data_IF_141916049192
#
_entry.id   IF_141916049192
#
_cell.length_a   1.000
_cell.length_b   1.000
_cell.length_c   1.000
_cell.angle_alpha   90.00
_cell.angle_beta   90.00
_cell.angle_gamma   90.00
#
_symmetry.space_group_name_H-M   'P 1'
#
loop_
_entity.id
_entity.type
_entity.pdbx_description
1 polymer ?
#
# COMPACT_ATOMS: atom_id res chain seq x y z
N UNK A 1 24.37 -49.95 78.07
CA UNK A 1 23.17 -49.70 78.85
C UNK A 1 22.52 -48.40 77.83
N UNK A 2 21.93 -48.53 76.46
CA UNK A 2 21.40 -47.44 75.71
C UNK A 2 20.77 -46.28 76.24
N UNK A 3 21.03 -45.17 76.44
CA UNK A 3 20.35 -44.02 76.56
C UNK A 3 19.61 -43.84 75.46
N UNK A 4 18.47 -44.29 74.67
CA UNK A 4 17.36 -43.46 74.02
C UNK A 4 17.40 -41.85 74.00
N UNK A 5 17.40 -41.10 73.06
CA UNK A 5 17.34 -39.88 72.67
C UNK A 5 16.26 -39.65 71.53
N UNK A 6 15.58 -39.76 71.87
CA UNK A 6 14.22 -39.00 70.32
C UNK A 6 14.55 -37.55 70.11
N UNK A 7 14.31 -37.32 69.21
CA UNK A 7 13.89 -36.13 68.74
C UNK A 7 12.73 -35.93 67.38
N UNK A 8 11.96 -35.55 67.99
CA UNK A 8 10.52 -34.55 67.57
C UNK A 8 11.24 -34.53 65.94
N UNK A 9 10.37 -34.76 64.60
CA UNK A 9 10.18 -34.56 63.40
C UNK A 9 9.33 -33.75 63.28
N UNK A 10 8.83 -32.32 63.68
CA UNK A 10 7.90 -31.27 63.24
C UNK A 10 7.20 -31.50 61.67
N UNK A 11 5.74 -31.98 61.89
CA UNK A 11 5.40 -32.42 60.34
C UNK A 11 5.03 -30.78 59.96
N UNK A 12 5.69 -29.93 59.22
CA UNK A 12 5.33 -28.77 58.37
C UNK A 12 4.34 -29.10 57.58
N UNK A 13 3.72 -29.05 57.01
CA UNK A 13 2.35 -29.23 56.46
C UNK A 13 2.74 -28.22 55.38
N UNK A 14 3.19 -28.53 54.35
CA UNK A 14 3.57 -27.92 53.14
C UNK A 14 2.46 -26.99 52.58
N UNK A 15 2.52 -25.64 51.96
CA UNK A 15 1.05 -24.77 51.95
C UNK A 15 0.78 -25.01 50.42
N UNK A 16 -0.76 -25.50 50.65
CA UNK A 16 -1.12 -25.60 49.28
C UNK A 16 -1.55 -24.39 48.92
N UNK A 17 -1.46 -23.25 48.91
CA UNK A 17 -2.00 -22.02 48.86
C UNK A 17 -0.79 -21.81 48.00
N UNK A 18 0.32 -21.93 48.03
CA UNK A 18 1.93 -21.68 47.04
C UNK A 18 1.47 -22.50 45.49
N UNK A 19 0.74 -23.61 45.56
CA UNK A 19 0.64 -24.23 44.49
C UNK A 19 -0.23 -24.20 43.62
N UNK A 20 -1.12 -23.31 44.04
CA UNK A 20 -2.74 -22.97 43.23
C UNK A 20 -2.19 -21.39 42.93
N UNK A 21 -1.01 -20.18 43.76
CA UNK A 21 -0.64 -19.43 42.68
C UNK A 21 0.49 -19.51 41.83
N UNK A 22 1.10 -20.85 41.99
CA UNK A 22 2.03 -21.03 41.07
C UNK A 22 0.95 -21.58 39.72
N UNK A 23 -0.18 -22.07 39.91
CA UNK A 23 -0.75 -22.80 38.75
C UNK A 23 -1.41 -21.93 38.06
N UNK A 24 -1.59 -21.04 38.70
CA UNK A 24 -2.73 -19.35 38.11
C UNK A 24 -1.59 -18.70 37.65
N UNK A 25 -0.30 -18.53 37.55
CA UNK A 25 1.26 -17.84 37.25
C UNK A 25 1.67 -18.77 35.80
N UNK A 26 1.28 -20.30 35.85
CA UNK A 26 1.28 -20.99 34.88
C UNK A 26 0.47 -21.06 33.71
N UNK A 27 -0.53 -20.82 33.93
CA UNK A 27 -1.68 -20.80 32.92
C UNK A 27 -2.03 -19.27 32.37
N UNK A 28 -2.05 -18.30 33.48
CA UNK A 28 -1.76 -17.12 33.09
C UNK A 28 -0.13 -16.96 31.88
N UNK A 29 1.19 -16.99 32.14
CA UNK A 29 2.16 -17.06 31.11
C UNK A 29 1.79 -18.54 30.25
N UNK A 30 0.80 -19.41 29.83
CA UNK A 30 0.91 -20.00 28.80
C UNK A 30 -0.21 -19.50 27.94
N UNK A 31 -0.84 -18.25 28.73
CA UNK A 31 -2.29 -17.28 27.78
C UNK A 31 -1.26 -16.54 27.00
N UNK A 32 -0.34 -15.66 27.40
CA UNK A 32 0.16 -15.10 26.97
C UNK A 32 0.87 -15.23 25.97
N UNK A 33 1.90 -16.34 25.90
CA UNK A 33 2.33 -16.74 25.17
C UNK A 33 1.64 -17.69 23.75
N UNK A 34 0.80 -18.03 23.97
CA UNK A 34 -0.36 -18.39 23.09
C UNK A 34 -0.78 -16.90 21.95
N UNK A 35 -0.91 -15.50 22.98
CA UNK A 35 -1.72 -14.46 22.08
C UNK A 35 -0.25 -14.00 21.03
N UNK A 36 0.88 -14.40 21.66
CA UNK A 36 2.00 -14.11 20.50
C UNK A 36 2.42 -14.96 19.37
N UNK A 37 2.14 -16.14 19.98
CA UNK A 37 2.01 -17.00 18.20
C UNK A 37 0.85 -16.56 17.26
N UNK A 38 0.13 -16.57 17.91
CA UNK A 38 -1.06 -15.83 17.10
C UNK A 38 -0.72 -14.24 16.07
N UNK A 39 0.50 -13.69 16.30
CA UNK A 39 0.81 -12.50 16.00
C UNK A 39 1.73 -13.43 14.50
N UNK A 40 1.57 -13.99 13.76
CA UNK A 40 2.15 -14.32 12.46
C UNK A 40 2.24 -12.98 11.62
N UNK A 41 3.14 -11.75 11.30
CA UNK A 41 2.88 -10.90 10.89
C UNK A 41 3.02 -11.54 9.49
N UNK A 42 1.68 -11.52 8.52
CA UNK A 42 1.55 -11.70 6.87
C UNK A 42 3.06 -11.07 6.35
N UNK A 43 3.31 -11.97 5.53
CA UNK A 43 4.82 -11.91 4.59
C UNK A 43 4.72 -10.86 3.78
N UNK A 44 5.44 -9.53 4.25
CA UNK A 44 4.79 -8.41 3.25
C UNK A 44 5.40 -8.67 1.75
N UNK A 45 4.68 -7.98 0.48
CA UNK A 45 5.86 -8.62 -0.72
C UNK A 45 6.87 -7.31 -0.68
N UNK A 46 8.11 -7.94 -0.88
CA UNK A 46 8.96 -7.10 -1.19
C UNK A 46 9.29 -6.13 -2.65
N UNK A 47 8.47 -6.30 -3.02
CA UNK A 47 7.78 -5.45 -4.84
C UNK A 47 6.55 -5.57 -5.15
N UNK A 48 5.81 -4.60 -5.44
CA UNK A 48 4.62 -3.92 -5.39
C UNK A 48 5.22 -3.53 -6.99
N UNK A 49 3.79 -4.35 -7.92
CA UNK A 49 4.08 -3.50 -9.67
C UNK A 49 2.97 -2.75 -10.14
N UNK A 50 2.74 -1.50 -9.70
CA UNK A 50 1.12 -1.19 -10.67
C UNK A 50 1.31 -0.99 -11.96
N UNK A 51 0.43 -1.48 -12.79
CA UNK A 51 0.06 -1.52 -14.03
C UNK A 51 -0.84 -0.75 -14.44
N UNK A 52 -0.79 0.41 -15.44
CA UNK A 52 -2.38 0.87 -15.94
C UNK A 52 -1.99 1.12 -17.33
N UNK A 53 -2.49 0.70 -18.35
CA UNK A 53 -2.99 0.25 -19.56
C UNK A 53 -3.83 1.72 -20.11
N UNK A 54 -3.23 2.62 -20.27
CA UNK A 54 -3.89 3.74 -20.94
C UNK A 54 -5.11 3.05 -21.97
N UNK A 55 -6.76 3.85 -21.96
CA UNK A 55 -7.48 3.73 -22.48
C UNK A 55 -7.89 2.25 -23.05
N UNK A 56 -7.61 1.24 -21.69
CA UNK A 56 -7.55 -0.49 -22.11
C UNK A 56 -9.04 -0.54 -21.38
N UNK A 57 -9.99 -1.45 -22.50
CA UNK A 57 -11.42 -1.30 -21.82
C UNK A 57 -11.43 -2.97 -21.40
N UNK A 58 -12.24 -3.14 -20.51
CA UNK A 58 -12.10 -4.69 -19.98
C UNK A 58 -12.87 -6.03 -20.65
N UNK A 59 -13.34 -5.27 -22.06
CA UNK A 59 -13.87 -6.48 -22.84
C UNK A 59 -12.57 -6.84 -23.40
N UNK A 60 -11.24 -6.62 -23.56
CA UNK A 60 -10.39 -6.62 -24.51
C UNK A 60 -9.84 -7.88 -24.09
N UNK A 61 -10.31 -7.93 -23.04
CA UNK A 61 -9.22 -9.11 -21.65
C UNK A 61 -9.86 -10.52 -23.13
N UNK A 62 -11.17 -10.80 -22.82
CA UNK A 62 -11.90 -11.77 -23.28
C UNK A 62 -12.22 -11.65 -25.19
N UNK A 63 -12.23 -10.87 -25.61
CA UNK A 63 -12.16 -9.96 -26.80
C UNK A 63 -10.93 -10.57 -27.91
N UNK A 64 -9.86 -10.58 -26.98
CA UNK A 64 -8.65 -11.19 -27.87
C UNK A 64 -7.51 -12.15 -27.05
N UNK A 65 -8.24 -12.87 -26.29
CA UNK A 65 -7.78 -14.19 -25.22
C UNK A 65 -6.90 -14.70 -26.32
N UNK A 66 -7.32 -14.98 -27.11
CA UNK A 66 -6.84 -16.49 -28.16
C UNK A 66 -5.51 -15.70 -28.78
N UNK A 67 -5.54 -14.21 -28.75
CA UNK A 67 -4.11 -13.88 -28.80
C UNK A 67 -2.80 -13.84 -27.99
N UNK A 68 -3.67 -13.47 -26.84
CA UNK A 68 -2.33 -13.79 -25.55
C UNK A 68 -1.52 -14.79 -25.00
N UNK A 69 -0.50 -14.72 -24.57
CA UNK A 69 0.61 -15.52 -24.35
C UNK A 69 0.08 -16.08 -22.73
N UNK A 70 0.20 -17.18 -22.50
CA UNK A 70 -0.33 -17.82 -21.12
C UNK A 70 0.60 -16.84 -20.07
N UNK A 71 1.86 -16.69 -19.93
CA UNK A 71 2.24 -15.69 -19.36
C UNK A 71 1.95 -14.31 -18.92
N UNK A 72 0.97 -13.63 -20.00
CA UNK A 72 0.45 -12.59 -19.63
C UNK A 72 -0.95 -12.07 -18.94
N UNK A 73 -1.72 -11.52 -19.74
CA UNK A 73 -3.37 -11.19 -19.47
C UNK A 73 -3.73 -12.57 -18.91
N UNK A 74 -3.90 -13.52 -19.42
CA UNK A 74 -3.98 -15.06 -19.16
C UNK A 74 -3.91 -15.45 -17.64
N UNK A 75 -2.48 -15.25 -17.20
CA UNK A 75 -2.10 -15.47 -16.43
C UNK A 75 -2.68 -14.47 -15.04
N UNK A 76 -2.91 -13.31 -15.08
CA UNK A 76 -3.38 -12.46 -14.26
C UNK A 76 -5.25 -12.77 -14.18
N UNK A 77 -5.59 -13.17 -14.94
CA UNK A 77 -7.00 -13.29 -14.63
C UNK A 77 -7.05 -15.10 -14.49
N UNK A 78 -6.43 -15.83 -14.63
CA UNK A 78 -6.70 -17.51 -14.01
C UNK A 78 -6.16 -17.48 -12.97
N UNK A 79 -5.16 -16.87 -12.21
CA UNK A 79 -4.78 -16.80 -11.21
C UNK A 79 -4.42 -15.79 -10.07
N UNK A 80 -5.02 -14.48 -10.60
CA UNK A 80 -5.15 -13.35 -9.68
C UNK A 80 -6.58 -13.36 -9.59
N UNK A 81 -7.11 -11.98 -9.10
CA UNK A 81 -8.44 -11.82 -8.53
C UNK A 81 -8.53 -10.84 -9.45
N UNK A 82 -9.82 -10.98 -10.11
CA UNK A 82 -10.32 -10.30 -11.06
C UNK A 82 -11.32 -9.43 -10.88
N UNK A 83 -11.24 -8.09 -10.27
CA UNK A 83 -12.66 -7.76 -9.87
C UNK A 83 -13.32 -6.99 -11.58
N UNK A 84 -14.54 -7.77 -11.72
CA UNK A 84 -15.45 -8.07 -13.41
C UNK A 84 -16.81 -6.16 -13.38
N UNK A 85 -16.39 -5.19 -12.31
CA UNK A 85 -17.61 -4.56 -12.44
C UNK A 85 -16.74 -3.06 -11.60
N UNK A 86 -15.92 -2.81 -11.91
CA UNK A 86 -14.72 -2.02 -11.56
C UNK A 86 -14.97 -0.40 -12.54
N UNK A 87 -15.76 0.83 -12.21
CA UNK A 87 -16.15 2.17 -12.58
C UNK A 87 -15.64 2.90 -12.25
N UNK A 88 -15.75 4.53 -12.93
CA UNK A 88 -15.10 5.42 -12.58
C UNK A 88 -16.03 5.83 -11.64
N UNK A 89 -16.02 6.54 -10.65
CA UNK A 89 -17.02 7.38 -10.06
C UNK A 89 -17.14 9.14 -10.46
N UNK A 90 -16.67 9.30 -11.29
CA UNK A 90 -16.36 10.77 -11.41
C UNK A 90 -16.45 10.82 -13.02
N UNK A 91 -16.43 12.09 -13.29
CA UNK A 91 -16.03 12.85 -15.11
C UNK A 91 -15.22 13.68 -14.93
N UNK A 92 -14.41 14.19 -15.95
CA UNK A 92 -14.35 13.89 -16.65
C UNK A 92 -13.03 12.48 -16.62
N UNK A 93 -13.10 11.43 -17.94
CA UNK A 93 -12.54 9.80 -17.39
C UNK A 93 -11.35 10.06 -18.67
N UNK A 94 -10.23 11.41 -18.26
CA UNK A 94 -9.57 11.56 -18.67
C UNK A 94 -8.34 10.82 -18.58
N UNK A 95 -7.03 10.55 -19.17
CA UNK A 95 -5.53 9.91 -18.53
C UNK A 95 -5.31 10.77 -17.02
N UNK A 96 -5.45 11.89 -17.51
CA UNK A 96 -4.49 12.37 -15.78
C UNK A 96 -5.45 11.76 -14.34
N UNK A 97 -6.71 12.37 -14.23
CA UNK A 97 -7.93 12.08 -13.40
C UNK A 97 -7.38 11.01 -13.17
N UNK A 98 -7.72 10.02 -14.47
CA UNK A 98 -7.87 8.23 -14.21
C UNK A 98 -5.96 7.77 -13.04
N UNK A 99 -5.33 8.58 -13.46
CA UNK A 99 -3.74 8.01 -13.07
C UNK A 99 -3.75 8.35 -11.50
N UNK A 100 -4.41 9.60 -11.23
CA UNK A 100 -4.16 10.24 -9.73
C UNK A 100 -5.38 9.71 -9.14
N UNK A 101 -6.83 9.67 -9.37
CA UNK A 101 -7.68 8.54 -8.42
C UNK A 101 -7.48 7.02 -8.60
N UNK A 102 -6.40 6.33 -9.37
CA UNK A 102 -6.11 5.43 -9.20
C UNK A 102 -4.99 4.82 -7.99
N UNK A 103 -3.93 5.56 -7.87
CA UNK A 103 -2.83 5.85 -7.20
C UNK A 103 -3.36 6.79 -5.49
N UNK A 104 -4.26 7.85 -5.34
CA UNK A 104 -4.52 7.98 -4.28
C UNK A 104 -5.60 7.63 -3.63
N UNK A 105 -6.58 6.88 -4.28
CA UNK A 105 -8.05 6.24 -3.78
C UNK A 105 -9.05 7.55 -3.54
N UNK A 106 -8.71 8.02 -4.39
CA UNK A 106 -10.09 9.76 -3.89
C UNK A 106 -10.43 10.15 -5.60
N UNK A 107 -11.69 10.99 -5.49
CA UNK A 107 -11.58 11.42 -6.45
C UNK A 107 -11.21 13.04 -6.63
N UNK A 108 -11.22 13.25 -8.64
CA UNK A 108 -10.69 14.42 -8.93
C UNK A 108 -10.96 15.97 -8.12
N UNK A 109 -12.82 15.92 -7.35
CA UNK A 109 -12.92 16.94 -5.94
C UNK A 109 -12.10 16.85 -5.17
N UNK A 110 -11.41 15.79 -4.59
CA UNK A 110 -10.25 15.81 -3.72
C UNK A 110 -8.84 16.14 -4.33
N UNK A 111 -8.40 15.42 -5.07
CA UNK A 111 -6.96 15.12 -5.55
C UNK A 111 -6.60 16.55 -6.28
N UNK A 112 -7.41 17.38 -7.10
CA UNK A 112 -7.09 18.29 -7.94
C UNK A 112 -7.17 18.40 -9.43
N UNK A 113 -6.85 16.91 -9.48
CA UNK A 113 -6.51 16.61 -10.71
C UNK A 113 -8.07 16.71 -11.58
N UNK A 114 -8.40 17.62 -12.20
CA UNK A 114 -10.02 17.50 -12.93
C UNK A 114 -10.11 17.31 -13.95
N UNK A 115 -8.65 17.51 -14.73
CA UNK A 115 -8.58 17.20 -16.23
C UNK A 115 -7.21 17.00 -16.76
N UNK A 116 -7.00 16.71 -18.08
CA UNK A 116 -5.29 16.89 -18.50
C UNK A 116 -5.20 18.19 -18.46
N UNK A 117 -5.95 19.10 -19.36
CA UNK A 117 -5.76 20.42 -18.75
C UNK A 117 -7.25 21.52 -18.68
N UNK A 118 -6.74 22.22 -17.38
CA UNK A 118 -8.10 23.45 -17.63
C UNK A 118 -7.70 24.83 -17.17
N UNK A 119 -9.00 25.38 -17.42
CA UNK A 119 -8.07 26.88 -17.64
C UNK A 119 -8.04 27.46 -15.98
N UNK A 120 -6.77 28.06 -15.47
CA UNK A 120 -6.76 28.67 -14.35
C UNK A 120 -7.79 30.35 -14.59
N UNK A 121 -8.30 30.55 -13.46
CA UNK A 121 -8.84 32.04 -13.56
C UNK A 121 -7.38 32.73 -12.95
N UNK A 122 -6.83 32.08 -12.04
CA UNK A 122 -5.93 33.17 -11.32
C UNK A 122 -4.69 33.40 -12.31
N UNK A 123 -4.28 32.50 -13.15
CA UNK A 123 -2.95 32.51 -14.14
C UNK A 123 -3.58 33.46 -15.16
N UNK A 124 -4.70 33.46 -15.71
CA UNK A 124 -5.40 33.58 -16.88
C UNK A 124 -5.28 32.77 -18.27
N UNK A 125 -5.10 31.70 -18.31
CA UNK A 125 -4.65 30.51 -19.22
C UNK A 125 -4.72 29.06 -18.86
N UNK A 126 -5.04 28.63 -20.07
CA UNK A 126 -4.49 26.87 -19.80
C UNK A 126 -3.47 26.15 -18.70
N UNK A 127 -3.80 25.24 -17.98
CA UNK A 127 -2.51 24.89 -16.78
C UNK A 127 -2.93 23.16 -17.29
N UNK A 128 -1.42 22.60 -17.96
CA UNK A 128 -1.83 21.12 -18.37
C UNK A 128 -1.29 20.47 -16.67
N UNK A 129 -1.91 19.11 -16.25
CA UNK A 129 -2.10 18.90 -14.86
C UNK A 129 -1.02 18.42 -14.30
N UNK A 130 0.12 17.89 -14.96
CA UNK A 130 1.60 17.59 -14.75
C UNK A 130 2.47 19.04 -14.24
N UNK A 131 2.13 19.96 -15.09
CA UNK A 131 2.86 21.52 -15.16
C UNK A 131 3.30 21.37 -14.13
N UNK A 132 4.74 21.73 -14.06
CA UNK A 132 5.05 22.93 -13.03
C UNK A 132 6.47 23.77 -13.69
N UNK A 133 6.06 25.07 -13.79
CA UNK A 133 6.99 26.27 -13.97
C UNK A 133 8.27 26.15 -13.14
N UNK A 134 8.70 25.47 -11.79
CA UNK A 134 9.61 26.11 -10.88
C UNK A 134 10.72 24.67 -11.42
N UNK A 135 10.17 23.89 -11.82
CA UNK A 135 11.37 22.71 -12.08
C UNK A 135 11.92 22.95 -13.52
N UNK A 136 12.99 22.40 -13.84
CA UNK A 136 13.60 21.74 -15.11
C UNK A 136 13.51 20.62 -15.39
N UNK A 137 13.56 20.34 -16.93
CA UNK A 137 14.60 18.50 -17.25
C UNK A 137 15.83 18.34 -16.50
N UNK A 138 15.73 17.29 -16.68
CA UNK A 138 17.35 17.00 -16.20
C UNK A 138 17.54 15.64 -17.39
N UNK A 139 18.07 16.33 -18.10
CA UNK A 139 18.46 15.50 -19.47
C UNK A 139 17.31 15.70 -20.21
N UNK A 140 17.77 15.10 -21.75
CA UNK A 140 16.40 15.33 -23.34
C UNK A 140 16.40 16.71 -23.36
N UNK A 141 15.00 17.39 -23.60
CA UNK A 141 14.77 18.43 -23.76
C UNK A 141 14.06 19.61 -23.14
N UNK A 142 13.99 20.71 -23.31
CA UNK A 142 13.35 21.92 -22.19
C UNK A 142 12.33 22.00 -21.93
N UNK A 143 11.57 21.56 -23.48
CA UNK A 143 10.11 21.46 -23.57
C UNK A 143 9.42 19.67 -22.64
N UNK A 144 10.09 19.05 -22.80
CA UNK A 144 10.05 17.64 -21.36
C UNK A 144 10.04 17.85 -20.14
N UNK A 145 10.57 19.08 -19.90
CA UNK A 145 11.38 19.24 -18.27
C UNK A 145 10.37 20.01 -17.17
N UNK A 146 9.48 20.45 -17.53
CA UNK A 146 8.68 21.41 -16.71
C UNK A 146 7.50 20.77 -15.49
N UNK A 147 7.46 19.32 -15.51
CA UNK A 147 6.73 18.15 -15.09
C UNK A 147 6.81 18.00 -13.53
N UNK A 148 5.53 17.64 -12.92
CA UNK A 148 6.23 17.31 -11.65
C UNK A 148 4.79 16.88 -11.02
N UNK A 149 4.50 16.35 -9.77
CA UNK A 149 3.20 15.83 -9.54
C UNK A 149 2.29 17.05 -8.11
N UNK A 150 3.23 18.61 -8.97
CA UNK A 150 2.53 19.21 -7.88
C UNK A 150 1.45 19.55 -7.66
N UNK A 151 0.38 19.64 -8.72
CA UNK A 151 -0.95 19.99 -8.55
C UNK A 151 -1.95 18.85 -8.13
N UNK A 152 -1.06 17.84 -7.63
CA UNK A 152 -1.99 16.98 -6.62
C UNK A 152 -2.20 17.41 -5.61
N UNK A 153 -3.15 17.22 -4.87
CA UNK A 153 -3.44 17.80 -3.28
C UNK A 153 -3.48 16.72 -2.23
N UNK A 154 -3.51 15.53 -3.36
CA UNK A 154 -4.05 14.37 -2.06
C UNK A 154 -2.58 13.37 -1.86
N UNK A 155 -1.89 12.70 -0.69
CA UNK A 155 -1.17 11.65 -0.94
C UNK A 155 -1.60 10.67 -1.95
N UNK A 156 -0.56 9.70 -2.32
CA UNK A 156 -0.67 8.63 -2.88
C UNK A 156 -0.58 6.93 -2.00
N UNK A 157 -1.08 6.16 -2.51
CA UNK A 157 0.10 4.65 -1.92
C UNK A 157 1.24 4.82 -1.99
N UNK A 158 1.63 5.43 -2.77
CA UNK A 158 3.48 5.18 -2.75
C UNK A 158 4.05 6.51 -1.57
N UNK A 159 3.39 7.67 -2.38
CA UNK A 159 3.73 8.48 -0.61
C UNK A 159 3.70 8.33 0.70
N UNK A 160 2.03 7.36 1.00
CA UNK A 160 2.27 6.58 1.99
C UNK A 160 3.22 5.30 2.30
N UNK A 161 3.25 4.91 1.33
CA UNK A 161 4.43 3.61 1.38
C UNK A 161 5.91 4.11 1.69
N UNK A 162 6.07 5.39 1.49
CA UNK A 162 7.06 6.15 1.93
C UNK A 162 7.54 6.48 3.07
N UNK A 163 6.49 7.32 3.15
CA UNK A 163 6.11 7.14 4.90
C UNK A 163 6.19 6.60 6.16
N UNK A 164 5.52 5.37 5.85
CA UNK A 164 4.89 3.99 6.68
C UNK A 164 6.51 3.52 6.09
N UNK A 165 7.63 3.75 6.16
CA UNK A 165 8.60 2.81 5.63
C UNK A 165 9.31 4.05 6.25
N UNK A 166 9.54 5.21 7.19
CA UNK A 166 10.99 6.44 7.23
C UNK A 166 11.81 6.39 5.72
N UNK A 167 10.91 6.26 4.70
CA UNK A 167 11.86 7.01 3.37
C UNK A 167 12.45 5.65 3.02
N UNK A 168 12.44 4.69 3.73
CA UNK A 168 13.49 3.66 2.80
C UNK A 168 13.09 3.01 1.73
N UNK A 169 11.89 2.73 1.37
CA UNK A 169 11.06 2.16 0.66
C UNK A 169 10.98 3.06 -0.64
N UNK A 170 11.49 2.58 -2.01
CA UNK A 170 11.79 2.88 -3.61
C UNK A 170 10.82 2.93 -4.24
N UNK A 171 10.25 4.00 -4.67
CA UNK A 171 9.15 4.14 -5.57
C UNK A 171 9.58 5.15 -7.05
N UNK A 172 9.36 4.26 -7.96
CA UNK A 172 10.16 4.64 -9.48
C UNK A 172 8.62 4.38 -10.44
N UNK A 173 8.18 5.63 -10.81
CA UNK A 173 7.43 5.81 -11.79
C UNK A 173 7.77 5.79 -13.19
N UNK A 174 7.17 5.35 -13.88
CA UNK A 174 7.96 4.79 -15.53
C UNK A 174 6.58 4.58 -16.67
N UNK A 175 6.45 5.76 -17.48
CA UNK A 175 5.63 6.06 -18.70
C UNK A 175 5.70 6.40 -19.67
N UNK A 176 5.27 6.51 -21.10
CA UNK A 176 5.68 7.13 -21.99
C UNK A 176 4.91 8.77 -22.00
N UNK A 177 3.99 8.68 -21.05
CA UNK A 177 3.68 10.37 -20.90
C UNK A 177 4.09 10.50 -19.76
N UNK A 178 4.29 11.69 -19.54
CA UNK A 178 4.77 12.59 -18.49
C UNK A 178 3.77 12.02 -17.40
N UNK A 179 2.47 12.71 -16.78
CA UNK A 179 1.60 12.56 -16.45
C UNK A 179 1.30 10.89 -15.73
N UNK A 180 1.61 10.07 -16.87
CA UNK A 180 1.09 8.86 -16.48
C UNK A 180 2.38 8.30 -15.55
N UNK A 181 3.47 9.18 -15.19
CA UNK A 181 4.35 8.78 -14.36
C UNK A 181 4.58 9.21 -13.43
N UNK A 182 4.37 10.73 -13.15
CA UNK A 182 4.37 11.46 -12.77
C UNK A 182 3.31 12.10 -11.07
N UNK A 183 2.10 11.42 -11.65
CA UNK A 183 0.70 11.24 -11.00
C UNK A 183 0.74 10.17 -10.00
N UNK A 184 0.74 9.31 -10.56
CA UNK A 184 1.29 7.50 -9.68
C UNK A 184 2.63 7.81 -8.86
N UNK A 185 3.61 8.06 -9.21
CA UNK A 185 4.83 8.39 -8.51
C UNK A 185 4.41 9.07 -6.97
N UNK A 186 3.48 9.97 -6.83
CA UNK A 186 3.49 11.18 -5.60
C UNK A 186 4.50 11.56 -5.56
N UNK A 187 4.45 12.44 -4.45
CA UNK A 187 5.28 13.48 -3.95
C UNK A 187 6.95 13.14 -3.71
#
# INVERSE_FOLDING_TARGET
MQMHLYPYLCGVKKPKRMKIISKFFLTFFLFVSLGAIAQQSAEKPKLIVGIIVDQMRQEYLYRFSDRYSEGGFKRLMKEGFMMKNGHYNYIPTYTGPGHASVYSGTTPATHGIIANSWYSKELKRSVYCAEDTTVYNIGGTPRAGKISPRNLLSTTITDELMLANNKRSKVVGIAIKDRGASLPAGH
#
